data_IF_905061308452
#
_entry.id   IF_905061308452
#
_cell.length_a   1.000
_cell.length_b   1.000
_cell.length_c   1.000
_cell.angle_alpha   90.00
_cell.angle_beta   90.00
_cell.angle_gamma   90.00
#
_symmetry.space_group_name_H-M   'P 1'
#
loop_
_entity.id
_entity.type
_entity.pdbx_description
1 polymer ?
#
# COMPACT_ATOMS: atom_id res chain seq x y z
N UNK A 1 -33.88 34.08 -49.87
CA UNK A 1 -33.78 33.20 -48.27
C UNK A 1 -32.56 32.62 -48.10
N UNK A 2 -32.82 30.62 -49.05
CA UNK A 2 -31.45 29.71 -47.86
C UNK A 2 -29.72 30.57 -48.28
N UNK A 3 -29.72 30.85 -49.39
CA UNK A 3 -28.34 32.13 -49.40
C UNK A 3 -27.98 32.93 -47.90
N UNK A 4 -29.12 33.53 -47.67
CA UNK A 4 -28.57 34.14 -46.10
C UNK A 4 -28.56 32.93 -45.12
N UNK A 5 -29.50 31.96 -44.91
CA UNK A 5 -29.40 31.11 -43.78
C UNK A 5 -27.87 30.55 -43.85
N UNK A 6 -27.46 30.22 -44.98
CA UNK A 6 -25.97 29.50 -45.67
C UNK A 6 -24.82 30.26 -45.22
N UNK A 7 -24.90 31.53 -45.54
CA UNK A 7 -23.78 32.76 -45.02
C UNK A 7 -23.88 33.05 -43.42
N UNK A 8 -25.30 33.03 -42.89
CA UNK A 8 -25.18 33.07 -41.38
C UNK A 8 -24.87 31.78 -40.58
N UNK A 9 -24.65 30.95 -41.46
CA UNK A 9 -24.19 29.28 -41.07
C UNK A 9 -22.43 29.32 -40.96
N UNK A 10 -22.44 29.91 -42.12
CA UNK A 10 -20.86 29.63 -42.29
C UNK A 10 -20.18 30.91 -41.37
N UNK A 11 -20.51 32.27 -41.08
CA UNK A 11 -19.66 33.05 -40.10
C UNK A 11 -20.25 32.23 -38.83
N UNK A 12 -21.38 31.59 -38.06
CA UNK A 12 -21.16 31.45 -36.69
C UNK A 12 -19.72 30.64 -36.74
N UNK A 13 -19.99 29.46 -37.67
CA UNK A 13 -19.20 28.28 -37.78
C UNK A 13 -17.85 28.83 -37.93
N UNK A 14 -17.13 29.42 -38.01
CA UNK A 14 -15.45 30.11 -37.99
C UNK A 14 -15.85 30.91 -36.77
N UNK A 15 -16.91 31.55 -36.62
CA UNK A 15 -16.38 32.05 -34.47
C UNK A 15 -15.86 30.80 -34.29
N UNK A 16 -16.98 29.60 -34.05
CA UNK A 16 -16.62 28.52 -33.42
C UNK A 16 -15.32 28.04 -33.97
N UNK A 17 -15.16 27.81 -35.26
CA UNK A 17 -13.61 27.61 -35.50
C UNK A 17 -12.22 28.35 -34.71
N UNK A 18 -12.65 29.38 -34.69
CA UNK A 18 -12.14 30.78 -33.93
C UNK A 18 -12.12 30.48 -32.42
N UNK A 19 -13.01 29.59 -31.71
CA UNK A 19 -12.93 29.17 -30.25
C UNK A 19 -12.63 27.22 -30.44
N UNK A 20 -11.72 27.14 -31.55
CA UNK A 20 -11.10 25.92 -31.77
C UNK A 20 -11.65 25.16 -32.21
N UNK A 21 -13.08 25.04 -32.45
CA UNK A 21 -13.99 23.84 -32.62
C UNK A 21 -14.50 23.73 -33.98
N UNK A 22 -14.13 22.27 -34.41
CA UNK A 22 -14.81 22.36 -35.79
C UNK A 22 -16.22 21.93 -35.76
N UNK A 23 -16.76 22.22 -36.76
CA UNK A 23 -18.10 22.10 -37.08
C UNK A 23 -18.46 21.23 -38.42
N UNK A 24 -19.38 20.51 -38.62
CA UNK A 24 -20.36 20.12 -39.63
C UNK A 24 -20.73 20.93 -40.55
N UNK A 25 -20.88 22.39 -40.63
CA UNK A 25 -21.38 23.23 -41.63
C UNK A 25 -20.06 23.47 -42.37
N UNK A 26 -18.91 23.40 -41.70
CA UNK A 26 -17.07 23.97 -42.52
C UNK A 26 -17.13 23.11 -42.92
N UNK A 27 -16.57 21.78 -42.07
CA UNK A 27 -16.25 20.92 -43.24
C UNK A 27 -17.81 20.14 -43.06
N UNK A 28 -18.46 19.23 -44.01
CA UNK A 28 -19.46 18.28 -43.91
C UNK A 28 -19.38 16.72 -43.65
N UNK A 29 -19.93 16.33 -42.57
CA UNK A 29 -19.95 14.54 -42.04
C UNK A 29 -19.23 13.51 -43.44
N UNK A 30 -19.74 13.42 -45.10
CA UNK A 30 -19.53 13.16 -45.85
C UNK A 30 -18.16 13.40 -46.38
N UNK A 31 -17.80 14.46 -46.79
CA UNK A 31 -15.97 15.04 -46.60
C UNK A 31 -15.33 14.84 -45.35
N UNK A 32 -15.36 14.94 -44.42
CA UNK A 32 -14.87 14.82 -43.25
C UNK A 32 -14.44 13.14 -43.13
N UNK A 33 -15.13 12.36 -43.31
CA UNK A 33 -14.79 10.89 -43.04
C UNK A 33 -14.22 10.58 -44.16
N UNK A 34 -14.56 10.58 -45.93
CA UNK A 34 -13.73 10.63 -46.92
C UNK A 34 -12.01 11.40 -46.49
N UNK A 35 -11.56 12.46 -45.82
CA UNK A 35 -10.90 12.87 -45.56
C UNK A 35 -9.50 11.97 -44.17
N UNK A 36 -10.30 11.49 -43.88
CA UNK A 36 -10.43 10.74 -42.54
C UNK A 36 -9.80 9.01 -42.98
N UNK A 37 -10.55 8.63 -43.89
CA UNK A 37 -10.41 7.18 -44.08
C UNK A 37 -8.90 7.61 -45.26
N UNK A 38 -8.62 8.66 -46.32
CA UNK A 38 -7.76 8.39 -47.19
C UNK A 38 -5.93 8.89 -46.08
N UNK A 39 -6.81 9.92 -45.28
CA UNK A 39 -5.40 9.73 -43.64
C UNK A 39 -5.15 8.50 -43.28
N UNK A 40 -6.03 7.58 -42.98
CA UNK A 40 -5.92 6.52 -41.99
C UNK A 40 -5.19 5.41 -42.99
N UNK A 41 -4.84 5.32 -44.51
CA UNK A 41 -4.47 4.60 -45.21
C UNK A 41 -2.42 5.09 -45.58
N UNK A 42 -2.55 6.40 -44.73
CA UNK A 42 -1.26 7.02 -44.37
C UNK A 42 -0.78 7.05 -43.72
N UNK A 43 -1.22 6.57 -42.38
CA UNK A 43 -0.51 6.43 -40.66
C UNK A 43 0.58 5.37 -40.24
N UNK A 44 1.63 5.62 -39.90
CA UNK A 44 2.95 5.32 -39.19
C UNK A 44 2.26 3.59 -38.58
N UNK A 45 3.01 2.60 -38.60
CA UNK A 45 2.87 1.33 -37.61
C UNK A 45 2.41 1.61 -36.22
N UNK A 46 1.26 1.21 -36.20
CA UNK A 46 1.07 1.41 -34.15
C UNK A 46 0.73 2.42 -34.07
N UNK A 47 0.23 3.31 -35.11
CA UNK A 47 -0.65 4.59 -34.87
C UNK A 47 -2.39 4.67 -35.69
N UNK A 48 -3.01 4.80 -34.88
CA UNK A 48 -4.41 4.96 -34.92
C UNK A 48 -5.15 6.19 -34.72
N UNK A 49 -6.39 5.94 -35.36
CA UNK A 49 -7.18 7.18 -34.70
C UNK A 49 -7.87 7.00 -32.74
N UNK A 50 -8.02 7.66 -32.51
CA UNK A 50 -8.85 7.75 -31.05
C UNK A 50 -9.97 6.77 -31.17
N UNK A 51 -10.85 6.82 -32.03
CA UNK A 51 -11.83 5.79 -32.37
C UNK A 51 -11.65 4.78 -33.80
N UNK A 52 -12.37 3.96 -33.91
CA UNK A 52 -12.90 3.08 -35.34
C UNK A 52 -12.93 4.42 -35.85
N UNK A 53 -13.03 4.25 -37.33
CA UNK A 53 -13.33 5.34 -38.62
C UNK A 53 -14.42 4.25 -38.83
N UNK A 54 -15.65 5.35 -38.14
CA UNK A 54 -17.20 4.46 -38.64
C UNK A 54 -17.84 5.78 -38.89
N UNK A 55 -18.44 5.94 -39.91
CA UNK A 55 -19.91 7.22 -39.69
C UNK A 55 -20.62 7.14 -38.33
N UNK A 56 -21.00 5.95 -37.64
CA UNK A 56 -21.31 6.44 -36.09
C UNK A 56 -20.34 7.57 -35.28
N UNK A 57 -19.60 7.10 -35.66
CA UNK A 57 -18.37 7.68 -34.73
C UNK A 57 -17.90 9.11 -34.93
N UNK A 58 -18.15 9.45 -36.24
CA UNK A 58 -17.56 10.70 -36.68
C UNK A 58 -17.81 12.09 -36.29
N UNK A 59 -19.27 12.07 -35.18
CA UNK A 59 -19.00 12.91 -33.98
C UNK A 59 -18.06 13.06 -32.72
N UNK A 60 -17.42 11.61 -32.75
CA UNK A 60 -16.27 12.15 -31.56
C UNK A 60 -14.79 13.08 -32.30
N UNK A 61 -14.94 12.64 -33.41
CA UNK A 61 -13.71 13.45 -34.44
C UNK A 61 -14.00 14.39 -34.33
N UNK A 62 -15.22 15.59 -34.84
CA UNK A 62 -15.31 16.96 -34.63
C UNK A 62 -15.33 17.70 -33.07
N UNK A 63 -16.12 16.16 -32.44
CA UNK A 63 -15.81 16.75 -30.68
C UNK A 63 -13.87 17.22 -30.01
N UNK A 64 -13.22 15.59 -30.34
CA UNK A 64 -11.80 15.93 -30.38
C UNK A 64 -10.92 16.87 -31.31
N UNK A 65 -11.43 17.35 -32.73
CA UNK A 65 -10.46 17.99 -33.06
C UNK A 65 -10.40 19.55 -32.77
N UNK A 66 -9.02 20.13 -32.68
CA UNK A 66 -8.46 21.38 -32.27
C UNK A 66 -8.19 22.21 -33.60
N UNK A 67 -8.92 23.04 -33.81
CA UNK A 67 -9.02 24.19 -35.06
C UNK A 67 -7.81 24.88 -34.92
N UNK A 68 -7.30 25.63 -35.59
CA UNK A 68 -6.92 26.74 -36.02
C UNK A 68 -7.11 27.64 -37.50
N UNK A 69 -7.60 28.64 -37.98
CA UNK A 69 -7.91 29.10 -38.99
C UNK A 69 -7.07 30.71 -38.79
N UNK A 70 -6.44 30.22 -40.38
CA UNK A 70 -5.25 31.11 -41.13
C UNK A 70 -5.77 31.83 -42.03
N UNK A 71 -6.39 33.15 -41.76
CA UNK A 71 -6.58 33.67 -43.21
C UNK A 71 -5.34 33.96 -44.04
N UNK A 72 -5.26 34.17 -45.35
CA UNK A 72 -4.55 34.64 -46.26
C UNK A 72 -4.88 35.52 -47.23
N UNK A 73 -4.45 36.05 -47.82
CA UNK A 73 -5.08 37.55 -49.49
C UNK A 73 -6.02 36.93 -49.77
N UNK A 74 -5.69 35.15 -50.43
CA UNK A 74 -6.60 34.56 -51.24
C UNK A 74 -7.30 33.82 -50.70
N UNK A 75 -7.43 33.15 -49.28
CA UNK A 75 -8.09 32.50 -48.79
C UNK A 75 -8.14 31.92 -47.38
N UNK A 76 -9.53 31.45 -47.05
CA UNK A 76 -9.31 30.93 -45.31
C UNK A 76 -8.46 29.38 -45.16
N UNK A 77 -7.79 29.29 -44.28
CA UNK A 77 -7.56 28.15 -44.41
C UNK A 77 -7.72 27.10 -43.15
N UNK A 78 -8.33 26.23 -43.05
CA UNK A 78 -8.28 25.63 -41.66
C UNK A 78 -7.19 24.54 -41.41
N UNK A 79 -6.51 24.55 -40.07
CA UNK A 79 -5.60 23.78 -39.95
C UNK A 79 -6.39 23.15 -39.02
N UNK A 80 -6.36 21.52 -39.27
CA UNK A 80 -7.66 20.34 -38.27
C UNK A 80 -6.44 20.23 -37.74
N UNK A 81 -6.08 19.75 -36.46
CA UNK A 81 -5.42 18.96 -36.07
C UNK A 81 -6.34 17.77 -35.02
N UNK A 82 -5.82 16.43 -35.11
CA UNK A 82 -6.84 15.83 -34.80
C UNK A 82 -5.81 14.51 -33.84
N UNK A 83 -6.26 14.01 -32.54
CA UNK A 83 -5.59 13.66 -31.66
C UNK A 83 -5.27 11.95 -31.94
N UNK A 84 -4.32 11.09 -31.72
CA UNK A 84 -3.73 10.29 -32.93
C UNK A 84 -3.36 9.02 -31.57
N UNK A 85 -4.28 7.95 -31.38
CA UNK A 85 -3.47 6.71 -30.34
C UNK A 85 -2.45 6.11 -30.77
N UNK A 86 -1.51 6.21 -30.04
CA UNK A 86 -0.37 4.68 -30.12
C UNK A 86 -0.42 4.01 -28.96
N UNK A 87 0.21 2.91 -29.20
CA UNK A 87 -0.31 1.71 -27.98
C UNK A 87 0.59 1.75 -26.93
N UNK A 88 1.84 2.33 -27.36
CA UNK A 88 3.16 2.48 -26.22
C UNK A 88 2.73 4.79 -25.39
N UNK A 89 1.62 4.84 -26.12
CA UNK A 89 0.81 6.29 -25.35
C UNK A 89 -0.27 6.40 -24.71
N UNK A 90 -0.67 4.96 -24.85
CA UNK A 90 -2.02 4.72 -24.26
C UNK A 90 -1.78 4.33 -22.73
N UNK A 91 -2.42 4.48 -21.88
CA UNK A 91 -2.58 4.08 -20.37
C UNK A 91 -3.45 4.15 -19.38
N UNK A 92 -3.70 2.91 -19.00
CA UNK A 92 -4.95 2.34 -18.37
C UNK A 92 -4.32 3.37 -16.46
N UNK A 93 -5.13 4.32 -16.38
CA UNK A 93 -4.82 5.38 -14.97
C UNK A 93 -5.82 4.72 -13.74
N UNK A 94 -5.08 4.31 -12.46
CA UNK A 94 -5.78 3.59 -11.56
C UNK A 94 -5.41 4.38 -10.17
N UNK A 95 -6.52 4.64 -9.40
CA UNK A 95 -6.25 5.23 -8.37
C UNK A 95 -5.82 4.62 -7.26
N UNK A 96 -5.17 4.53 -6.28
CA UNK A 96 -4.55 3.41 -5.52
C UNK A 96 -5.31 3.60 -4.05
N UNK A 97 -5.73 2.92 -3.27
CA UNK A 97 -6.43 2.39 -2.36
C UNK A 97 -5.91 2.09 -1.26
N UNK A 98 -4.67 2.36 -0.89
CA UNK A 98 -4.80 1.86 1.02
C UNK A 98 -5.64 1.90 1.80
N UNK A 99 -6.06 0.66 2.31
CA UNK A 99 -6.55 0.65 3.36
C UNK A 99 -6.07 -0.19 4.44
N UNK A 100 -6.35 0.76 5.91
CA UNK A 100 -5.31 -0.31 7.07
C UNK A 100 -5.83 -1.91 7.24
N UNK A 101 -4.82 -2.64 7.42
CA UNK A 101 -4.91 -4.40 7.53
C UNK A 101 -4.54 -4.71 9.10
N UNK A 102 -5.31 -5.71 9.61
CA UNK A 102 -4.90 -5.67 11.32
C UNK A 102 -3.67 -6.96 10.55
N UNK A 103 -2.52 -6.60 11.62
CA UNK A 103 -1.22 -7.47 11.26
C UNK A 103 -1.35 -8.35 12.46
N UNK A 104 -1.40 -9.21 13.13
CA UNK A 104 -1.66 -10.67 14.33
C UNK A 104 0.20 -10.17 14.90
N UNK A 105 0.80 -10.31 14.07
CA UNK A 105 2.15 -10.13 14.82
C UNK A 105 2.41 -8.40 15.60
N UNK A 106 1.48 -7.97 15.64
CA UNK A 106 1.42 -6.49 16.23
C UNK A 106 0.38 -6.28 16.97
N UNK A 107 -0.72 -6.80 16.58
CA UNK A 107 -2.14 -6.29 17.33
C UNK A 107 -2.57 -5.24 16.94
N UNK A 108 -1.80 -4.13 16.06
CA UNK A 108 -2.61 -2.65 15.61
C UNK A 108 -2.66 -3.54 13.82
N UNK A 109 -3.37 -2.36 13.72
CA UNK A 109 -3.38 -2.18 12.33
C UNK A 109 -2.44 -1.43 11.23
N UNK A 110 -2.11 -2.06 9.98
CA UNK A 110 -0.96 -1.17 9.31
C UNK A 110 -1.33 -0.87 7.52
N UNK A 111 -1.31 0.22 7.58
CA UNK A 111 -1.08 0.32 6.10
C UNK A 111 -0.27 1.15 5.33
N UNK A 112 -0.21 0.82 3.99
CA UNK A 112 0.71 0.78 3.20
C UNK A 112 0.79 2.25 3.00
N UNK A 113 1.55 3.23 2.83
CA UNK A 113 1.54 4.67 1.80
C UNK A 113 1.78 4.39 0.68
N UNK A 114 0.78 5.25 -0.32
CA UNK A 114 0.88 4.76 -1.55
C UNK A 114 0.96 6.34 -1.87
N UNK A 115 0.87 7.14 -1.25
CA UNK A 115 0.90 8.72 -1.56
C UNK A 115 -0.49 9.48 -2.02
N UNK A 116 -0.70 10.15 -2.73
CA UNK A 116 -1.76 10.59 -3.73
C UNK A 116 -1.80 10.79 -5.10
N UNK A 117 -0.69 10.41 -5.83
CA UNK A 117 -0.39 10.02 -6.89
C UNK A 117 -1.32 9.04 -7.64
N UNK A 118 -1.55 9.24 -9.06
CA UNK A 118 -2.21 8.10 -9.47
C UNK A 118 -1.29 6.80 -10.32
N UNK A 119 -1.52 6.26 -10.24
CA UNK A 119 -0.48 4.91 -11.58
C UNK A 119 -1.28 5.13 -12.84
N UNK A 120 -0.51 5.41 -13.99
CA UNK A 120 -1.16 5.35 -15.03
C UNK A 120 0.10 4.42 -15.91
N UNK A 121 -0.78 3.08 -16.06
CA UNK A 121 -0.09 2.15 -16.74
C UNK A 121 0.03 1.88 -17.96
N UNK A 122 1.21 1.53 -18.85
CA UNK A 122 0.79 2.00 -20.51
C UNK A 122 0.10 0.08 -21.09
N UNK A 123 -0.75 0.10 -22.11
CA UNK A 123 -1.16 -0.86 -22.70
C UNK A 123 -0.59 -2.02 -23.03
N UNK A 124 0.98 -2.13 -22.86
CA UNK A 124 1.59 -3.01 -22.94
C UNK A 124 2.46 -3.30 -21.87
N UNK A 125 2.51 -2.91 -20.62
CA UNK A 125 2.78 -3.17 -19.45
C UNK A 125 4.11 -3.01 -19.36
N UNK A 126 5.21 -2.34 -20.14
CA UNK A 126 6.09 -1.99 -20.26
C UNK A 126 6.83 -0.79 -19.39
N UNK A 127 5.73 -0.08 -19.54
CA UNK A 127 6.03 1.58 -18.35
C UNK A 127 5.02 2.04 -17.62
N UNK A 128 5.27 3.12 -16.92
CA UNK A 128 4.18 3.54 -16.26
C UNK A 128 4.16 5.38 -15.90
N UNK A 129 3.42 5.54 -15.29
CA UNK A 129 4.14 7.42 -15.05
C UNK A 129 3.20 7.34 -13.17
N UNK A 130 3.70 8.46 -12.68
CA UNK A 130 2.88 8.59 -11.22
C UNK A 130 2.60 10.20 -11.55
N UNK A 131 1.35 10.13 -12.00
CA UNK A 131 0.31 10.89 -11.95
C UNK A 131 -0.03 11.86 -11.00
N UNK A 132 0.09 13.32 -10.99
CA UNK A 132 0.22 14.57 -9.44
C UNK A 132 -1.99 14.14 -9.67
N UNK A 133 -2.66 14.57 -8.93
CA UNK A 133 -3.62 14.39 -8.19
C UNK A 133 -4.56 15.33 -9.07
N UNK A 134 -4.30 16.56 -9.61
CA UNK A 134 -4.32 17.69 -10.17
C UNK A 134 -3.84 17.53 -11.85
N UNK A 135 -3.48 16.59 -12.35
CA UNK A 135 -2.87 16.49 -13.61
C UNK A 135 -4.26 15.96 -14.23
N UNK A 136 -5.01 15.55 -14.32
CA UNK A 136 -6.54 15.09 -15.03
C UNK A 136 -7.18 16.39 -15.17
N UNK A 137 -6.71 17.39 -14.88
CA UNK A 137 -7.87 18.27 -14.51
C UNK A 137 -7.50 18.87 -16.21
N UNK A 138 -6.51 19.06 -16.15
CA UNK A 138 -5.39 19.84 -17.40
C UNK A 138 -5.62 18.79 -18.88
N UNK A 139 -6.51 18.15 -19.03
CA UNK A 139 -7.21 17.25 -20.02
C UNK A 139 -8.08 17.43 -20.13
N UNK A 140 -8.54 17.40 -21.78
CA UNK A 140 -9.69 17.30 -22.65
C UNK A 140 -10.73 15.96 -22.46
N UNK A 141 -11.97 16.34 -21.39
CA UNK A 141 -12.57 15.22 -21.31
C UNK A 141 -13.69 14.88 -22.38
N UNK A 142 -13.75 13.92 -22.70
CA UNK A 142 -14.70 13.25 -23.92
C UNK A 142 -14.86 11.79 -23.62
N UNK A 143 -15.20 10.94 -24.72
CA UNK A 143 -15.06 9.75 -25.10
C UNK A 143 -14.23 9.06 -24.22
N UNK A 144 -12.80 9.84 -24.78
CA UNK A 144 -11.67 9.55 -24.13
C UNK A 144 -11.14 10.35 -23.11
N UNK A 145 -10.63 10.65 -22.70
CA UNK A 145 -9.68 11.74 -21.92
C UNK A 145 -8.23 11.78 -22.46
N UNK A 146 -7.58 13.14 -23.16
CA UNK A 146 -6.52 13.37 -23.51
C UNK A 146 -5.62 14.05 -22.72
N UNK A 147 -4.48 14.23 -22.23
CA UNK A 147 -3.79 14.61 -21.70
C UNK A 147 -2.31 15.18 -22.47
N UNK A 148 -1.97 16.65 -22.43
CA UNK A 148 -0.33 16.83 -22.75
C UNK A 148 0.53 15.96 -21.58
N UNK A 149 1.15 15.48 -22.55
CA UNK A 149 2.64 14.98 -22.16
C UNK A 149 3.46 15.28 -21.42
N UNK A 150 3.55 15.79 -19.88
CA UNK A 150 4.30 16.74 -19.35
C UNK A 150 4.95 16.33 -17.98
N UNK A 151 4.44 14.61 -17.74
CA UNK A 151 4.56 14.09 -17.20
C UNK A 151 5.91 12.72 -17.51
N UNK A 152 6.61 12.62 -17.11
CA UNK A 152 7.80 11.44 -17.70
C UNK A 152 7.19 10.20 -17.31
N UNK A 153 7.40 9.28 -18.55
CA UNK A 153 7.37 8.26 -18.58
C UNK A 153 8.21 7.03 -17.75
N UNK A 154 8.83 6.27 -16.81
CA UNK A 154 8.74 5.47 -16.34
C UNK A 154 9.05 4.20 -16.78
N UNK A 155 10.06 3.60 -17.22
CA UNK A 155 10.42 1.87 -17.66
C UNK A 155 10.14 1.18 -16.17
N UNK A 156 9.17 -0.32 -16.88
CA UNK A 156 8.97 -1.21 -15.63
C UNK A 156 10.47 -1.63 -15.14
N UNK A 157 11.61 -1.57 -15.32
CA UNK A 157 12.52 -2.05 -14.53
C UNK A 157 12.88 -0.84 -13.34
N UNK A 158 12.39 0.15 -13.54
CA UNK A 158 12.52 1.25 -12.24
C UNK A 158 12.06 1.06 -11.69
N UNK A 159 12.14 0.40 -10.57
CA UNK A 159 10.92 0.19 -9.14
C UNK A 159 10.91 1.65 -8.31
N UNK A 160 9.35 1.85 -8.27
CA UNK A 160 8.33 2.33 -7.12
C UNK A 160 7.34 1.64 -6.45
N UNK A 161 7.38 2.05 -4.95
CA UNK A 161 6.27 1.48 -4.47
C UNK A 161 4.90 1.51 -4.96
N UNK A 162 4.58 2.41 -5.70
CA UNK A 162 3.37 1.80 -6.75
C UNK A 162 3.17 1.18 -7.55
N UNK A 163 4.55 1.13 -8.15
CA UNK A 163 4.97 0.18 -9.44
C UNK A 163 4.82 -1.23 -9.51
N UNK A 164 5.44 -1.59 -8.16
CA UNK A 164 5.86 -2.95 -7.68
C UNK A 164 4.96 -3.14 -6.54
N UNK A 165 4.18 -2.60 -6.18
CA UNK A 165 2.60 -2.62 -5.65
C UNK A 165 1.85 -3.65 -6.84
N UNK A 166 2.01 -2.47 -7.79
CA UNK A 166 0.74 -3.21 -9.20
C UNK A 166 1.55 -4.56 -10.02
N UNK A 167 2.66 -4.35 -10.06
CA UNK A 167 3.24 -5.31 -10.97
C UNK A 167 3.58 -6.55 -9.76
N UNK A 168 3.25 -6.36 -8.60
CA UNK A 168 3.90 -7.42 -7.71
C UNK A 168 5.08 -8.03 -7.58
N UNK A 169 6.37 -6.99 -7.53
CA UNK A 169 7.27 -7.51 -7.20
C UNK A 169 7.75 -6.80 -6.28
N UNK A 170 8.95 -7.94 -5.30
CA UNK A 170 9.03 -7.92 -4.07
C UNK A 170 9.97 -6.92 -3.44
N UNK A 171 10.83 -6.59 -4.90
CA UNK A 171 12.35 -5.75 -4.36
C UNK A 171 11.61 -4.45 -4.05
N UNK A 172 10.76 -3.43 -5.00
CA UNK A 172 10.33 -2.34 -4.36
C UNK A 172 8.85 -2.29 -3.85
N UNK A 173 8.47 -3.49 -3.43
CA UNK A 173 7.92 -3.65 -1.75
C UNK A 173 8.57 -3.40 -0.50
N UNK A 174 10.51 -3.34 -1.00
CA UNK A 174 10.96 -2.92 -0.14
C UNK A 174 10.93 -1.08 0.11
N UNK A 175 10.62 -0.68 -1.24
CA UNK A 175 10.86 0.90 -1.02
C UNK A 175 9.52 1.31 -0.66
N UNK A 176 8.22 0.61 -0.34
CA UNK A 176 7.24 0.98 0.44
C UNK A 176 7.26 1.27 2.11
N UNK A 177 6.89 2.56 2.60
CA UNK A 177 6.71 2.72 3.94
C UNK A 177 5.72 2.53 4.57
N UNK A 178 5.58 1.78 5.79
CA UNK A 178 4.26 1.37 6.39
C UNK A 178 4.10 2.19 7.84
N UNK A 179 2.75 2.27 7.49
CA UNK A 179 2.11 3.31 8.56
C UNK A 179 1.47 2.55 9.37
N UNK A 180 1.97 2.70 11.38
CA UNK A 180 1.01 2.05 12.03
C UNK A 180 -0.57 2.87 11.98
N UNK A 181 -1.33 2.17 12.23
CA UNK A 181 -2.73 3.02 12.05
C UNK A 181 -3.55 3.06 13.63
N UNK A 182 -3.68 3.94 14.19
CA UNK A 182 -4.31 3.70 15.47
C UNK A 182 -5.82 2.80 15.82
N UNK A 183 -5.83 2.10 16.84
CA UNK A 183 -6.61 1.00 17.19
C UNK A 183 -8.17 1.69 16.71
N UNK A 184 -8.53 3.01 16.74
CA UNK A 184 -9.65 3.83 17.18
C UNK A 184 -10.33 4.42 15.59
N UNK A 185 -9.13 4.27 14.55
CA UNK A 185 -9.25 4.58 13.80
C UNK A 185 -10.90 4.82 12.68
N UNK A 186 -11.01 5.83 12.27
CA UNK A 186 -12.80 6.07 12.22
C UNK A 186 -12.82 5.14 10.50
N UNK A 187 -13.78 4.48 10.56
CA UNK A 187 -14.45 3.26 9.64
C UNK A 187 -13.89 4.04 8.02
N UNK A 188 -13.79 3.30 7.50
CA UNK A 188 -13.78 3.72 5.40
C UNK A 188 -14.48 2.94 4.76
N UNK A 189 -14.80 3.91 4.13
CA UNK A 189 -15.90 3.04 3.31
C UNK A 189 -15.55 3.59 1.92
N UNK A 190 -15.38 3.28 0.60
CA UNK A 190 -15.13 3.86 -0.27
C UNK A 190 -15.96 2.89 -1.15
N UNK A 191 -16.94 3.34 -2.15
CA UNK A 191 -17.71 3.03 -3.19
C UNK A 191 -17.38 2.57 -4.38
N UNK A 192 -17.13 1.34 -4.98
CA UNK A 192 -16.59 1.23 -6.01
C UNK A 192 -17.66 1.34 -7.72
N UNK A 193 -16.78 1.85 -8.61
CA UNK A 193 -17.60 2.50 -9.85
C UNK A 193 -18.20 1.66 -10.33
N UNK A 194 -17.51 0.60 -10.72
CA UNK A 194 -18.10 -0.15 -11.48
C UNK A 194 -19.10 -1.49 -11.56
N UNK A 195 -19.41 -1.37 -9.78
CA UNK A 195 -19.73 -2.71 -9.09
C UNK A 195 -20.54 -2.42 -8.03
N UNK A 196 -21.64 -3.09 -8.05
CA UNK A 196 -22.73 -2.62 -6.58
C UNK A 196 -22.25 -2.68 -4.91
N UNK A 197 -20.28 -2.47 -4.80
CA UNK A 197 -19.77 -2.91 -3.66
C UNK A 197 -18.97 -1.91 -3.11
N UNK A 198 -18.71 -1.98 -1.96
CA UNK A 198 -17.81 -1.01 -1.41
C UNK A 198 -16.71 -1.34 -0.42
N UNK A 199 -15.24 -0.97 -0.91
CA UNK A 199 -14.15 -1.40 -0.23
C UNK A 199 -14.49 -1.04 1.70
N UNK A 200 -13.86 -1.39 2.43
CA UNK A 200 -14.23 -1.12 3.90
C UNK A 200 -13.04 -1.91 4.76
N UNK A 201 -13.08 -0.86 5.19
CA UNK A 201 -11.89 -1.06 6.95
C UNK A 201 -12.50 -0.59 7.95
N UNK A 202 -12.53 -1.75 9.18
CA UNK A 202 -13.50 -1.40 10.19
C UNK A 202 -12.46 -1.91 11.51
N UNK A 203 -11.90 -1.04 12.83
CA UNK A 203 -11.45 -1.25 13.58
C UNK A 203 -12.06 -2.70 14.28
N UNK A 204 -12.82 -2.76 14.30
CA UNK A 204 -13.95 -3.96 15.23
C UNK A 204 -15.03 -4.55 14.66
N UNK A 205 -15.41 -5.21 15.44
CA UNK A 205 -17.25 -6.11 14.99
C UNK A 205 -17.91 -5.38 14.60
N UNK A 206 -18.05 -4.52 13.31
CA UNK A 206 -19.50 -3.30 13.15
C UNK A 206 -20.42 -4.43 12.76
N UNK A 207 -21.68 -4.52 12.68
CA UNK A 207 -22.56 -4.69 12.42
C UNK A 207 -23.70 -3.87 11.27
N UNK A 208 -24.01 -4.65 10.14
CA UNK A 208 -24.70 -4.56 8.60
C UNK A 208 -26.29 -4.78 9.08
N UNK A 209 -26.70 -3.51 8.98
CA UNK A 209 -28.39 -3.89 8.73
C UNK A 209 -28.60 -3.18 6.90
N UNK A 210 -29.24 -4.12 6.37
CA UNK A 210 -29.58 -3.27 5.13
C UNK A 210 -31.05 -2.80 4.98
N UNK A 211 -31.14 -1.44 4.20
CA UNK A 211 -32.60 -1.32 3.73
C UNK A 211 -33.29 -0.89 2.43
N UNK A 212 -33.97 -1.40 1.88
CA UNK A 212 -33.92 -1.74 0.73
C UNK A 212 -35.54 -1.34 0.39
N UNK A 213 -35.83 -0.81 -0.78
CA UNK A 213 -37.28 -0.19 -0.72
C UNK A 213 -38.68 -1.42 -1.28
N UNK A 214 -37.84 -2.24 -1.73
CA UNK A 214 -38.11 -3.49 -1.75
C UNK A 214 -37.85 -4.94 -0.47
N UNK A 215 -38.41 -5.18 0.44
CA UNK A 215 -37.91 -5.95 1.51
C UNK A 215 -37.79 -7.42 1.08
N UNK A 216 -38.36 -7.64 0.25
CA UNK A 216 -37.75 -9.22 -0.11
C UNK A 216 -36.51 -9.36 -0.69
N UNK A 217 -35.59 -8.54 -1.09
CA UNK A 217 -34.14 -8.59 -1.89
C UNK A 217 -33.02 -7.64 -0.49
N UNK A 218 -33.44 -8.24 0.69
CA UNK A 218 -32.54 -8.14 1.70
C UNK A 218 -31.68 -9.39 2.24
N UNK A 219 -30.45 -9.94 1.28
CA UNK A 219 -30.10 -10.99 1.80
C UNK A 219 -28.90 -10.60 2.75
N UNK A 220 -28.92 -9.82 3.26
CA UNK A 220 -28.16 -9.18 4.02
C UNK A 220 -28.62 -9.04 5.78
N UNK A 221 -28.87 -10.29 5.97
CA UNK A 221 -29.54 -11.25 7.71
C UNK A 221 -28.49 -10.99 8.52
N UNK A 222 -28.68 -9.36 9.22
CA UNK A 222 -27.63 -8.69 10.35
C UNK A 222 -26.44 -9.40 10.17
N UNK A 223 -25.29 -9.54 8.91
CA UNK A 223 -24.36 -10.03 9.37
C UNK A 223 -23.51 -8.56 9.84
N UNK A 224 -22.05 -9.19 10.08
CA UNK A 224 -20.98 -8.22 10.72
C UNK A 224 -19.72 -8.36 10.23
N UNK A 225 -19.29 -7.66 9.85
CA UNK A 225 -17.62 -7.34 9.09
C UNK A 225 -16.89 -6.68 10.43
N UNK A 226 -15.54 -7.37 10.01
CA UNK A 226 -14.54 -6.97 10.88
C UNK A 226 -12.87 -6.70 9.88
N UNK A 227 -12.25 -5.86 9.97
CA UNK A 227 -11.00 -5.69 9.56
C UNK A 227 -11.24 -5.47 8.08
N UNK A 228 -10.90 -6.21 7.00
CA UNK A 228 -10.70 -5.33 5.56
C UNK A 228 -11.31 -6.32 4.83
N UNK A 229 -11.98 -5.86 3.68
CA UNK A 229 -12.66 -6.29 2.81
C UNK A 229 -13.59 -5.87 1.43
N UNK A 230 -14.17 -6.27 0.97
CA UNK A 230 -15.30 -6.22 0.18
C UNK A 230 -16.72 -6.38 0.41
N UNK A 231 -17.83 -5.56 0.05
CA UNK A 231 -19.05 -5.52 0.92
C UNK A 231 -19.87 -5.56 -0.15
N UNK A 232 -21.07 -6.46 -0.84
CA UNK A 232 -21.49 -6.53 -1.97
C UNK A 232 -22.99 -5.87 -1.33
N UNK A 233 -23.64 -5.11 -2.44
CA UNK A 233 -24.33 -3.91 -1.71
C UNK A 233 -25.76 -4.61 -3.09
N UNK A 234 -26.85 -4.97 -1.92
CA UNK A 234 -28.06 -5.06 -2.86
C UNK A 234 -28.48 -4.32 -4.00
N UNK A 235 -29.40 -4.27 -5.20
CA UNK A 235 -29.37 -2.93 -6.00
C UNK A 235 -30.76 -2.54 -5.57
N UNK A 236 -30.69 -1.44 -5.40
CA UNK A 236 -32.26 -0.39 -4.46
C UNK A 236 -31.97 -0.49 -3.03
N UNK A 237 -30.90 -0.93 -2.51
CA UNK A 237 -30.90 -0.64 -0.52
C UNK A 237 -29.66 0.08 -0.36
N UNK A 238 -30.07 0.77 0.59
CA UNK A 238 -29.21 1.27 1.28
C UNK A 238 -28.86 0.36 2.45
N UNK A 239 -27.21 0.83 2.69
CA UNK A 239 -26.44 0.01 3.86
C UNK A 239 -26.51 0.67 5.32
N UNK A 240 -26.76 -0.16 7.02
CA UNK A 240 -25.91 0.76 7.80
C UNK A 240 -25.29 0.11 8.10
N UNK A 241 -24.46 0.77 8.79
CA UNK A 241 -23.23 0.59 9.12
C UNK A 241 -22.48 0.71 10.44
N UNK A 242 -23.40 0.53 11.58
CA UNK A 242 -23.04 0.96 13.23
C UNK A 242 -23.90 2.31 12.98
N UNK A 243 -23.22 3.94 12.74
CA UNK A 243 -23.85 4.97 12.68
C UNK A 243 -23.71 5.56 11.16
N UNK A 244 -22.97 4.81 10.35
CA UNK A 244 -22.48 5.15 9.04
C UNK A 244 -23.92 4.68 8.15
N UNK A 245 -24.24 5.40 7.04
CA UNK A 245 -25.10 4.67 5.97
C UNK A 245 -24.81 5.00 4.50
N UNK A 246 -24.45 3.93 3.87
CA UNK A 246 -23.69 4.34 2.67
C UNK A 246 -24.80 3.65 1.69
N UNK A 247 -25.26 4.97 0.97
CA UNK A 247 -26.18 5.06 0.37
C UNK A 247 -26.20 3.85 -1.07
N UNK A 248 -27.85 3.33 -1.77
CA UNK A 248 -27.67 2.61 -2.79
C UNK A 248 -27.74 3.48 -3.83
N UNK A 249 -26.68 2.87 -5.06
CA UNK A 249 -27.16 3.55 -6.71
C UNK A 249 -27.98 3.35 -7.01
N UNK A 250 -28.43 4.87 -7.16
CA UNK A 250 -29.63 4.94 -7.65
C UNK A 250 -29.97 4.95 -9.23
N UNK A 251 -31.02 4.96 -9.33
CA UNK A 251 -31.35 3.71 -10.70
C UNK A 251 -31.76 4.68 -12.17
N UNK A 252 -31.37 6.30 -11.70
CA UNK A 252 -30.79 7.12 -12.94
C UNK A 252 -29.21 7.41 -13.31
N UNK A 253 -28.62 6.43 -13.50
CA UNK A 253 -27.19 6.54 -13.83
C UNK A 253 -27.44 5.71 -15.50
N UNK A 254 -27.04 6.10 -16.25
CA UNK A 254 -26.56 5.59 -17.73
C UNK A 254 -25.67 4.80 -17.82
N UNK A 255 -25.53 3.38 -17.83
CA UNK A 255 -24.74 2.16 -17.19
C UNK A 255 -24.14 2.44 -18.60
N UNK A 256 -23.06 2.94 -18.78
CA UNK A 256 -22.68 2.68 -20.00
C UNK A 256 -21.22 1.32 -19.49
N UNK A 257 -21.04 1.12 -20.26
CA UNK A 257 -20.34 -0.74 -19.67
C UNK A 257 -19.02 -0.42 -20.36
N UNK A 258 -17.91 0.44 -19.46
CA UNK A 258 -16.85 0.40 -19.96
C UNK A 258 -16.06 -1.08 -19.68
N UNK A 259 -15.05 -1.59 -20.74
CA UNK A 259 -14.76 -2.89 -20.68
C UNK A 259 -13.29 -2.77 -20.17
N UNK A 260 -12.82 -1.56 -19.80
CA UNK A 260 -11.24 -1.56 -18.97
C UNK A 260 -11.62 -1.17 -17.60
N UNK A 261 -12.37 -1.22 -16.73
CA UNK A 261 -12.83 -0.64 -15.59
C UNK A 261 -12.25 -2.06 -14.53
N UNK A 262 -11.01 -2.32 -14.65
CA UNK A 262 -10.57 -3.52 -13.67
C UNK A 262 -10.18 -3.14 -12.43
N UNK A 263 -10.84 -3.90 -11.17
CA UNK A 263 -10.51 -3.69 -9.76
C UNK A 263 -9.04 -4.84 -9.09
N UNK A 264 -7.75 -4.26 -9.70
CA UNK A 264 -6.97 -4.93 -9.06
C UNK A 264 -6.74 -5.17 -7.92
N UNK A 265 -6.82 -6.30 -7.28
CA UNK A 265 -6.15 -6.78 -6.09
C UNK A 265 -4.73 -7.06 -5.77
N UNK A 266 -3.51 -6.43 -5.91
CA UNK A 266 -2.22 -6.61 -6.03
C UNK A 266 -1.41 -8.28 -5.34
N UNK A 267 -1.10 -9.52 -5.47
CA UNK A 267 -0.35 -10.56 -4.83
C UNK A 267 0.29 -9.41 -3.56
N UNK A 268 0.18 -8.98 -2.99
CA UNK A 268 0.87 -8.43 -1.82
C UNK A 268 1.56 -9.34 -0.81
N UNK A 269 2.96 -9.20 -0.65
CA UNK A 269 3.72 -10.57 0.21
C UNK A 269 3.41 -10.02 2.00
N UNK A 270 3.69 -10.27 2.79
CA UNK A 270 3.57 -10.20 4.14
C UNK A 270 3.70 -8.76 4.66
N UNK A 271 2.83 -8.17 5.55
CA UNK A 271 2.75 -6.93 5.57
C UNK A 271 3.64 -5.98 6.08
N UNK A 272 4.21 -7.08 7.52
CA UNK A 272 5.83 -6.61 7.51
C UNK A 272 6.90 -7.45 6.48
N UNK A 273 7.88 -6.77 6.90
CA UNK A 273 9.44 -7.09 6.27
C UNK A 273 9.69 -8.70 7.15
N UNK A 274 10.66 -9.87 6.84
CA UNK A 274 11.06 -10.37 7.88
C UNK A 274 11.75 -9.99 8.86
N UNK A 275 12.80 -8.95 8.40
CA UNK A 275 13.06 -8.29 9.40
C UNK A 275 12.59 -7.46 10.41
N UNK A 276 11.96 -6.45 9.85
CA UNK A 276 10.33 -5.74 10.74
C UNK A 276 9.72 -6.76 11.81
N UNK A 277 9.53 -7.59 11.38
CA UNK A 277 8.96 -8.71 11.80
C UNK A 277 9.62 -9.41 13.26
N UNK A 278 10.89 -9.82 13.02
CA UNK A 278 11.72 -10.23 13.75
C UNK A 278 12.20 -9.23 15.01
N UNK A 279 12.60 -7.83 14.44
CA UNK A 279 12.80 -6.54 15.59
C UNK A 279 11.93 -6.47 16.84
N UNK A 280 10.04 -6.73 15.76
CA UNK A 280 8.98 -5.93 16.53
C UNK A 280 8.99 -7.61 17.57
N UNK A 281 8.82 -8.68 17.40
CA UNK A 281 9.24 -9.80 18.24
C UNK A 281 10.59 -9.94 19.32
N UNK A 282 10.93 -9.45 19.04
CA UNK A 282 12.35 -9.05 20.02
C UNK A 282 12.04 -8.14 20.99
N UNK A 283 11.61 -6.89 20.58
CA UNK A 283 11.41 -5.55 21.72
C UNK A 283 9.99 -6.39 22.31
N UNK A 284 9.29 -6.60 21.81
CA UNK A 284 7.61 -6.46 21.93
C UNK A 284 7.24 -6.09 24.08
N UNK A 285 8.19 -5.98 24.82
CA UNK A 285 7.81 -5.10 26.01
C UNK A 285 8.10 -4.02 26.15
N UNK A 286 9.06 -3.51 25.32
CA UNK A 286 9.24 -1.97 25.55
C UNK A 286 8.65 -1.32 24.06
N UNK A 287 7.78 -2.07 23.21
CA UNK A 287 7.00 -1.89 22.40
C UNK A 287 5.50 -1.68 23.15
N UNK A 288 5.12 -2.24 23.92
CA UNK A 288 4.25 -2.16 24.64
C UNK A 288 3.99 -0.83 25.01
N UNK A 289 5.41 -0.40 26.19
CA UNK A 289 5.46 0.79 26.29
C UNK A 289 5.31 2.22 25.48
N UNK A 290 5.33 1.90 24.50
CA UNK A 290 5.62 2.70 23.09
C UNK A 290 4.21 3.26 22.39
N UNK A 291 3.76 1.84 22.76
CA UNK A 291 2.15 1.90 22.19
C UNK A 291 1.24 2.55 23.27
N UNK A 292 1.36 2.28 24.85
CA UNK A 292 0.38 3.67 25.86
C UNK A 292 1.03 4.77 25.49
N UNK A 293 1.97 4.84 25.28
CA UNK A 293 3.01 6.70 25.62
C UNK A 293 2.71 7.31 24.31
N UNK A 294 2.08 6.40 23.07
CA UNK A 294 2.00 7.17 21.79
C UNK A 294 0.50 6.84 22.00
N UNK A 295 -0.56 6.27 22.41
CA UNK A 295 -1.97 6.46 22.22
C UNK A 295 -2.81 7.60 23.63
N UNK A 296 -1.50 7.56 24.66
CA UNK A 296 -2.04 8.74 25.48
C UNK A 296 -0.78 10.22 25.21
N UNK A 297 0.00 10.39 23.92
CA UNK A 297 0.04 11.58 23.78
C UNK A 297 -0.35 12.82 23.20
N UNK A 298 -1.80 12.42 22.83
CA UNK A 298 -2.41 13.67 22.17
C UNK A 298 -3.41 13.83 23.53
N UNK A 299 -2.77 14.75 24.22
CA UNK A 299 -3.47 15.37 25.40
C UNK A 299 -4.42 16.42 25.63
N UNK A 300 -5.30 15.95 24.37
CA UNK A 300 -7.36 15.74 24.47
C UNK A 300 -8.01 14.65 23.68
N UNK A 301 -8.25 14.15 25.09
CA UNK A 301 -8.83 12.94 24.85
C UNK A 301 -10.08 12.93 24.09
N UNK A 302 -10.36 13.43 22.45
CA UNK A 302 -11.13 13.29 21.46
C UNK A 302 -10.13 13.38 20.32
N UNK A 303 -8.60 13.41 19.81
CA UNK A 303 -8.17 13.46 19.32
C UNK A 303 -7.96 11.94 18.81
N UNK A 304 -7.65 11.60 17.82
CA UNK A 304 -6.96 10.01 17.13
C UNK A 304 -5.66 10.17 16.71
N UNK A 305 -4.60 9.98 17.25
CA UNK A 305 -3.39 10.16 17.02
C UNK A 305 -2.90 10.13 15.61
N UNK A 306 -1.96 10.51 15.45
CA UNK A 306 -1.13 10.62 13.99
C UNK A 306 -0.92 8.69 13.68
N UNK A 307 -0.91 8.64 12.57
CA UNK A 307 -0.13 7.13 12.36
C UNK A 307 1.31 7.23 12.21
N UNK A 308 1.93 5.92 12.62
CA UNK A 308 3.35 6.43 13.28
C UNK A 308 3.91 4.91 11.89
N UNK A 309 4.91 5.98 11.56
CA UNK A 309 6.03 5.00 10.42
C UNK A 309 6.71 4.18 11.34
N UNK A 310 7.15 2.65 10.68
CA UNK A 310 8.28 1.98 11.20
C UNK A 310 9.58 2.52 11.54
N UNK A 311 9.88 3.72 10.65
CA UNK A 311 10.78 4.05 11.16
C UNK A 311 10.85 5.09 12.27
N UNK A 312 10.03 5.79 12.45
CA UNK A 312 9.47 6.00 14.15
C UNK A 312 9.41 5.60 15.00
N UNK A 313 9.02 4.30 15.13
CA UNK A 313 8.66 3.16 16.03
C UNK A 313 9.46 2.74 16.47
N UNK A 314 10.73 2.60 15.22
CA UNK A 314 12.00 1.93 16.00
C UNK A 314 12.67 3.17 16.35
N UNK A 315 12.99 3.65 15.90
CA UNK A 315 13.74 5.30 16.97
C UNK A 315 12.94 5.40 18.29
N UNK A 316 12.30 5.43 18.74
CA UNK A 316 10.99 5.27 19.93
C UNK A 316 11.45 4.46 21.16
N UNK A 317 11.42 2.99 20.07
CA UNK A 317 11.60 1.71 21.15
C UNK A 317 13.70 2.00 21.22
N UNK A 318 14.15 2.51 20.72
CA UNK A 318 15.60 2.98 20.73
C UNK A 318 15.91 3.43 21.74
N UNK A 319 15.11 4.79 21.66
CA UNK A 319 15.72 5.61 23.16
C UNK A 319 15.34 5.25 24.42
N UNK A 320 14.02 4.36 24.43
CA UNK A 320 13.18 3.78 25.85
C UNK A 320 14.42 2.68 25.80
N UNK A 321 14.81 2.06 24.79
CA UNK A 321 16.01 1.21 25.65
C UNK A 321 17.64 1.14 26.03
N UNK A 322 17.56 2.95 25.78
CA UNK A 322 18.54 3.08 25.65
C UNK A 322 18.52 4.09 27.73
N UNK A 323 17.31 4.50 27.19
CA UNK A 323 17.05 4.85 28.53
C UNK A 323 16.85 4.31 29.78
N UNK A 324 16.37 2.84 29.62
CA UNK A 324 16.30 1.44 30.03
C UNK A 324 18.11 1.63 30.58
N UNK A 325 18.82 1.13 29.62
CA UNK A 325 20.02 0.73 29.96
C UNK A 325 21.02 1.78 31.34
N UNK A 326 20.66 2.67 30.80
CA UNK A 326 21.13 3.92 32.05
C UNK A 326 20.47 3.72 32.83
N UNK A 327 19.05 3.63 33.27
CA UNK A 327 19.24 3.93 34.98
C UNK A 327 19.32 2.34 35.25
N UNK A 328 19.36 1.03 34.85
CA UNK A 328 20.39 -0.03 35.19
C UNK A 328 21.24 0.19 35.47
N UNK A 329 22.02 0.68 34.40
CA UNK A 329 23.64 0.94 34.55
C UNK A 329 23.85 1.67 35.39
N UNK A 330 23.12 3.10 35.90
CA UNK A 330 23.01 3.74 37.19
C UNK A 330 23.19 3.27 38.37
N UNK A 331 22.06 2.44 38.56
CA UNK A 331 21.43 1.45 39.74
C UNK A 331 22.55 0.31 40.30
N UNK A 332 23.43 -0.60 38.99
CA UNK A 332 24.01 -1.47 38.97
C UNK A 332 25.64 -0.88 39.69
N UNK A 333 25.71 0.57 39.47
CA UNK A 333 27.12 1.59 39.35
C UNK A 333 26.56 2.01 40.93
N UNK A 334 25.61 2.35 41.26
CA UNK A 334 25.51 2.76 42.58
C UNK A 334 25.48 1.66 44.12
N UNK A 335 24.97 0.65 43.32
CA UNK A 335 24.95 -0.85 44.30
C UNK A 335 26.46 -1.26 44.44
N UNK A 336 27.03 -1.25 43.30
CA UNK A 336 28.46 -1.99 43.48
C UNK A 336 29.30 -0.44 43.82
N UNK A 337 29.28 0.55 43.96
CA UNK A 337 29.84 1.83 44.93
C UNK A 337 29.58 1.42 46.20
N UNK A 338 28.42 1.36 46.56
CA UNK A 338 28.01 1.04 47.91
C UNK A 338 28.34 -0.04 48.59
N UNK A 339 28.61 -1.18 47.60
CA UNK A 339 29.03 -2.37 48.03
C UNK A 339 30.48 -2.17 48.41
N UNK A 340 31.35 -1.59 47.83
CA UNK A 340 32.93 -1.38 47.88
C UNK A 340 33.11 -0.56 49.02
N UNK A 341 32.31 0.78 49.23
CA UNK A 341 32.60 1.28 50.48
C UNK A 341 32.03 0.49 51.50
N UNK A 342 31.20 -0.11 51.60
CA UNK A 342 30.48 -1.14 52.76
C UNK A 342 31.62 -2.15 53.00
N UNK A 343 32.12 -2.74 52.28
CA UNK A 343 33.61 -3.70 52.40
C UNK A 343 34.75 -3.00 52.71
N UNK A 344 35.18 -1.59 52.56
CA UNK A 344 36.32 -1.12 53.28
C UNK A 344 36.22 -0.75 54.68
N UNK A 345 34.83 -0.26 54.69
CA UNK A 345 34.34 0.35 55.98
C UNK A 345 34.35 -1.27 57.32
N UNK A 346 33.43 -2.43 56.81
CA UNK A 346 33.60 -3.55 57.66
C UNK A 346 34.94 -4.25 57.80
N UNK A 347 36.30 -3.79 56.40
CA UNK A 347 37.90 -4.49 56.69
C UNK A 347 38.70 -3.31 57.35
N UNK A 348 38.05 -2.25 57.86
CA UNK A 348 38.49 -1.56 58.52
C UNK A 348 37.79 -1.25 59.91
N UNK A 349 37.14 -1.92 60.48
CA UNK A 349 36.15 -2.11 61.49
C UNK A 349 37.15 -3.47 61.51
N UNK A 350 37.20 -4.78 61.25
CA UNK A 350 37.43 -5.86 61.88
C UNK A 350 39.41 -5.66 61.82
N UNK A 351 39.86 -4.96 61.16
CA UNK A 351 40.95 -4.39 61.59
C UNK A 351 41.86 -3.76 63.16
N UNK A 352 40.18 -3.03 63.62
CA UNK A 352 40.54 -2.30 65.02
C UNK A 352 39.84 -3.61 66.32
N UNK A 353 39.71 -4.72 65.87
CA UNK A 353 39.57 -6.01 66.60
C UNK A 353 40.30 -6.70 66.78
N UNK A 354 40.94 -6.61 68.19
CA UNK A 354 42.11 -7.01 69.05
C UNK A 354 42.39 -8.48 68.82
N UNK A 355 41.04 -9.60 68.20
CA UNK A 355 41.22 -10.70 68.48
C UNK A 355 42.09 -11.35 67.25
N UNK A 356 41.84 -10.41 66.26
CA UNK A 356 43.16 -10.77 64.92
C UNK A 356 44.62 -10.72 65.22
N UNK A 357 44.95 -9.85 65.86
CA UNK A 357 46.28 -9.43 65.82
C UNK A 357 47.32 -10.58 66.26
N UNK A 358 46.86 -11.52 65.81
CA UNK A 358 47.58 -13.01 66.57
C UNK A 358 47.79 -14.06 65.04
N UNK A 359 47.54 -13.77 63.99
CA UNK A 359 47.76 -14.63 63.26
C UNK A 359 49.09 -14.26 62.16
N UNK A 360 48.93 -13.43 61.84
CA UNK A 360 50.15 -12.91 60.60
C UNK A 360 51.57 -12.51 61.18
N UNK A 361 51.78 -13.39 62.08
CA UNK A 361 53.15 -13.04 63.05
C UNK A 361 53.89 -15.02 62.66
N UNK A 362 53.58 -15.60 62.16
CA UNK A 362 54.61 -16.83 61.57
C UNK A 362 53.57 -17.49 60.54
N UNK A 363 54.69 -17.09 59.11
CA UNK A 363 55.57 -18.18 58.30
C UNK A 363 55.57 -17.43 57.26
N UNK A 364 56.97 -17.48 57.79
CA UNK A 364 57.95 -17.57 56.72
C UNK A 364 59.51 -18.31 56.41
N UNK A 365 60.49 -18.44 55.92
CA UNK A 365 61.38 -20.10 56.24
C UNK A 365 60.91 -20.96 56.65
N UNK A 366 61.03 -22.21 56.58
CA UNK A 366 62.43 -22.64 55.39
C UNK A 366 61.03 -23.95 54.58
N UNK A 367 61.56 -24.76 53.62
CA UNK A 367 62.96 -24.93 53.14
C UNK A 367 63.47 -26.11 53.74
N UNK A 368 64.05 -27.74 53.60
CA UNK A 368 64.51 -27.72 52.62
C UNK A 368 63.66 -29.48 52.40
N UNK A 369 63.53 -30.32 51.09
CA UNK A 369 63.39 -31.62 51.08
C UNK A 369 62.84 -32.28 50.53
N UNK A 370 62.66 -33.49 50.17
CA UNK A 370 63.53 -34.19 49.15
C UNK A 370 62.61 -35.90 48.82
N UNK A 371 62.35 -35.69 47.12
CA UNK A 371 62.17 -36.75 46.39
C UNK A 371 61.52 -37.83 46.37
N UNK A 372 60.97 -38.40 44.68
CA UNK A 372 61.33 -39.97 44.45
C UNK A 372 59.75 -40.29 44.90
N UNK A 373 58.96 -40.86 43.75
CA UNK A 373 58.69 -41.90 43.32
C UNK A 373 57.16 -43.16 44.00
N UNK A 374 56.46 -43.25 42.68
CA UNK A 374 55.54 -44.78 42.43
C UNK A 374 54.30 -45.09 43.92
N UNK A 375 53.52 -46.06 43.93
CA UNK A 375 53.01 -46.55 42.75
C UNK A 375 51.46 -46.91 42.64
N UNK A 376 50.91 -48.10 42.04
CA UNK A 376 49.90 -47.74 41.40
C UNK A 376 48.87 -48.79 42.14
N UNK A 377 47.92 -49.72 41.49
CA UNK A 377 47.28 -49.91 40.28
C UNK A 377 46.01 -49.99 40.35
N UNK A 378 45.49 -50.43 38.95
CA UNK A 378 43.76 -51.26 38.43
C UNK A 378 43.02 -51.65 38.80
N UNK A 379 41.82 -52.05 38.41
CA UNK A 379 41.40 -52.41 37.27
C UNK A 379 40.03 -52.08 36.96
N UNK A 380 39.14 -52.27 35.52
CA UNK A 380 38.95 -53.21 35.23
C UNK A 380 38.78 -52.04 33.48
N UNK A 381 37.94 -52.58 32.16
CA UNK A 381 37.19 -53.79 31.52
C UNK A 381 35.66 -53.51 32.18
N UNK A 382 34.97 -53.33 30.94
CA UNK A 382 34.40 -53.98 29.82
C UNK A 382 33.28 -53.71 29.40
N UNK A 383 32.50 -53.34 27.48
CA UNK A 383 32.81 -54.11 26.62
C UNK A 383 33.10 -53.27 25.39
N UNK A 384 33.17 -53.74 24.05
CA UNK A 384 33.27 -53.53 22.99
C UNK A 384 31.80 -53.33 22.44
N UNK A 385 31.65 -53.16 20.86
CA UNK A 385 30.79 -53.25 19.86
C UNK A 385 29.64 -54.12 18.76
N UNK A 386 28.89 -54.32 18.16
CA UNK A 386 28.65 -54.09 16.63
C UNK A 386 27.33 -53.41 16.29
N UNK A 387 27.08 -53.73 14.86
CA UNK A 387 26.20 -52.78 14.24
C UNK A 387 24.93 -53.95 14.59
N UNK A 388 24.09 -52.84 13.53
CA UNK A 388 23.07 -53.34 12.63
C UNK A 388 21.08 -53.44 12.50
N UNK A 389 20.70 -52.21 12.05
CA UNK A 389 19.78 -52.62 10.80
C UNK A 389 18.31 -53.27 11.05
N UNK A 390 17.10 -52.30 10.77
CA UNK A 390 16.11 -52.24 10.07
C UNK A 390 14.63 -52.92 10.98
N UNK A 391 13.15 -51.64 10.76
CA UNK A 391 11.92 -51.40 10.75
C UNK A 391 11.15 -51.42 11.21
N UNK A 392 10.40 -50.39 11.22
CA UNK A 392 9.02 -50.78 10.42
C UNK A 392 7.73 -50.50 11.94
N UNK A 393 7.20 -49.19 11.49
CA UNK A 393 5.22 -49.07 11.79
C UNK A 393 4.54 -48.50 12.86
N UNK A 394 3.43 -48.20 13.10
CA UNK A 394 2.76 -47.39 14.15
C UNK A 394 3.31 -46.16 14.33
N UNK A 395 2.26 -44.94 14.16
CA UNK A 395 0.65 -44.60 14.13
C UNK A 395 0.81 -43.16 13.66
N UNK A 396 -0.47 -42.99 12.65
CA UNK A 396 -0.98 -41.74 13.04
C UNK A 396 -1.59 -41.74 14.31
N UNK A 397 -1.79 -40.44 14.60
CA UNK A 397 -2.79 -38.98 13.74
C UNK A 397 -1.85 -37.75 13.39
N UNK A 398 -1.98 -36.85 13.16
CA UNK A 398 -3.05 -36.26 12.03
C UNK A 398 -3.52 -34.81 12.71
N UNK A 399 -3.68 -34.07 11.97
CA UNK A 399 -4.31 -32.34 11.76
C UNK A 399 -3.60 -31.76 10.79
N UNK A 400 -4.43 -30.86 10.73
CA UNK A 400 -4.24 -30.30 9.16
C UNK A 400 -3.22 -28.85 8.99
N UNK A 401 -2.58 -28.93 8.12
CA UNK A 401 -2.26 -27.35 7.33
C UNK A 401 -3.08 -26.25 6.94
N UNK A 402 -3.47 -25.77 7.58
CA UNK A 402 -4.63 -24.29 7.43
C UNK A 402 -3.53 -23.79 6.07
N UNK A 403 -4.10 -24.97 4.84
CA UNK A 403 -3.87 -23.77 3.78
C UNK A 403 -5.04 -22.39 3.64
N UNK A 404 -4.51 -21.25 3.85
CA UNK A 404 -5.16 -20.08 3.44
C UNK A 404 -5.64 -19.99 2.19
N UNK A 405 -6.51 -20.64 1.45
CA UNK A 405 -7.07 -20.47 -0.19
C UNK A 405 -8.20 -19.12 -0.29
N UNK A 406 -7.55 -18.20 -0.43
CA UNK A 406 -8.29 -16.98 -0.98
C UNK A 406 -9.51 -17.30 -1.85
N UNK A 407 -10.35 -18.02 -1.68
CA UNK A 407 -11.46 -18.44 -2.16
C UNK A 407 -12.45 -17.61 -3.06
N UNK A 408 -12.05 -16.15 -3.78
CA UNK A 408 -12.84 -15.43 -4.29
C UNK A 408 -13.64 -16.09 -5.97
N UNK A 409 -14.93 -16.39 -5.70
CA UNK A 409 -15.84 -16.65 -6.59
C UNK A 409 -15.83 -15.64 -7.80
N UNK A 410 -16.47 -15.90 -9.19
CA UNK A 410 -16.06 -15.62 -10.06
C UNK A 410 -17.72 -14.66 -10.03
#
# INVERSE_FOLDING_TARGET
MKMYTDIASITLSLDLAMTHRLTASLLPSHKFFAILRDIYVQLDQGYSFITALKPENLHVFYASAQVAVLATEEAIRLIIQLPLRHEKRTYLVYDPVALPTFEPNLGKFIRIHTGTEKLAVSSDRRSYMLLPTDYLKNCQEGVMTICQGVVPTIERAEETCLSSLYFGTAQGYSLCTREIVPNNFRPIFRKLPVKDAWLYAVNGLTRIECKCLNTHNCPLNKTSIQGTGVLEQPQGCDILAGTLTLPSSRQFQSRAEWKDQEIIVPPVPALLRPDEGEYLRRNRRVLDEVWTAWEESDGNQAAIPAPMTMDSLQKQVEARLYAWRWTYGGVVAGFTAAATVIGLCLWRHRRKLPVFRRRDARRTRGDDAERDNATPPKDASEKGPHDQQNRDASQRPGNPETSAQLTVYK
#
